data_IF_721053554870
#
_entry.id   IF_721053554870
#
_cell.length_a   1.000
_cell.length_b   1.000
_cell.length_c   1.000
_cell.angle_alpha   90.00
_cell.angle_beta   90.00
_cell.angle_gamma   90.00
#
_symmetry.space_group_name_H-M   'P 1'
#
loop_
_entity.id
_entity.type
_entity.pdbx_description
1 polymer ?
#
# COMPACT_ATOMS: atom_id res chain seq x y z
N UNK A 1 59.47 39.95 31.20
CA UNK A 1 59.44 38.65 30.75
C UNK A 1 58.19 37.76 30.29
N UNK A 2 57.22 38.25 29.61
CA UNK A 2 55.26 38.06 29.35
C UNK A 2 55.56 36.96 27.80
N UNK A 3 55.49 35.78 27.72
CA UNK A 3 55.68 35.12 26.56
C UNK A 3 54.70 34.77 26.20
N UNK A 4 54.61 35.08 25.14
CA UNK A 4 53.38 34.96 24.11
C UNK A 4 53.21 33.75 23.51
N UNK A 5 52.45 33.37 24.28
CA UNK A 5 51.92 31.59 23.88
C UNK A 5 50.80 31.36 22.51
N UNK A 6 51.72 31.41 21.43
CA UNK A 6 51.29 31.15 19.91
C UNK A 6 50.21 30.15 19.79
N UNK A 7 49.04 30.37 20.26
CA UNK A 7 47.84 29.34 19.77
C UNK A 7 48.01 28.90 18.33
N UNK A 8 48.22 27.54 18.32
CA UNK A 8 47.64 26.62 17.23
C UNK A 8 46.63 27.00 15.98
N UNK A 9 46.64 27.63 15.24
CA UNK A 9 45.05 27.32 14.23
C UNK A 9 44.85 26.34 13.82
N UNK A 10 44.07 25.78 13.97
CA UNK A 10 43.24 24.47 13.63
C UNK A 10 43.00 24.49 12.04
N UNK A 11 43.70 23.87 11.56
CA UNK A 11 43.58 24.01 9.77
C UNK A 11 41.85 23.29 9.76
N UNK A 12 41.04 24.16 9.20
CA UNK A 12 39.50 23.66 8.96
C UNK A 12 39.48 22.97 7.73
N UNK A 13 39.14 21.72 7.96
CA UNK A 13 39.48 21.19 5.99
C UNK A 13 37.64 21.59 6.01
N UNK A 14 37.53 22.36 4.92
CA UNK A 14 36.29 22.24 3.74
C UNK A 14 36.24 20.65 3.11
N UNK A 15 35.20 20.75 2.70
CA UNK A 15 34.38 20.11 1.52
C UNK A 15 34.92 20.18 0.23
N UNK A 16 35.39 19.84 -0.65
CA UNK A 16 36.02 20.23 -2.01
C UNK A 16 34.47 19.97 -3.12
N UNK A 17 34.04 21.04 -4.10
CA UNK A 17 33.10 20.80 -4.88
C UNK A 17 33.18 19.62 -5.51
N UNK A 18 34.43 18.85 -5.68
CA UNK A 18 34.49 17.71 -6.48
C UNK A 18 34.33 16.61 -6.26
N UNK A 19 34.78 16.51 -4.45
CA UNK A 19 33.83 15.52 -3.54
C UNK A 19 32.52 15.56 -3.75
N UNK A 20 31.78 16.48 -3.54
CA UNK A 20 30.64 16.79 -3.47
C UNK A 20 29.63 16.22 -5.17
N UNK A 21 30.37 16.73 -6.24
CA UNK A 21 30.47 16.22 -7.73
C UNK A 21 30.39 14.50 -7.74
N UNK A 22 31.10 14.15 -6.98
CA UNK A 22 31.59 12.83 -7.34
C UNK A 22 30.30 11.74 -6.44
N UNK A 23 30.18 12.24 -5.47
CA UNK A 23 29.34 12.04 -4.87
C UNK A 23 27.33 11.81 -5.63
N UNK A 24 27.03 12.82 -5.96
CA UNK A 24 25.92 12.76 -6.00
C UNK A 24 25.94 12.26 -7.51
N UNK A 25 27.40 12.23 -8.18
CA UNK A 25 27.55 10.65 -9.75
C UNK A 25 27.07 9.81 -9.33
N UNK A 26 27.65 9.30 -8.32
CA UNK A 26 27.17 7.63 -7.73
C UNK A 26 26.17 7.62 -7.33
N UNK A 27 24.96 8.65 -6.84
CA UNK A 27 23.67 8.56 -5.96
C UNK A 27 22.85 8.14 -7.76
N UNK A 28 23.13 8.90 -8.51
CA UNK A 28 22.33 9.16 -9.58
C UNK A 28 22.12 7.89 -10.54
N UNK A 29 23.36 7.03 -10.14
CA UNK A 29 24.08 5.81 -11.24
C UNK A 29 22.56 5.04 -10.17
N UNK A 30 22.88 4.79 -8.85
CA UNK A 30 21.74 3.79 -8.12
C UNK A 30 20.24 4.31 -8.00
N UNK A 31 20.14 5.52 -8.03
CA UNK A 31 18.70 6.17 -7.89
C UNK A 31 18.30 6.10 -9.52
N UNK A 32 19.09 5.97 -10.69
CA UNK A 32 18.05 4.95 -11.90
C UNK A 32 18.24 3.32 -11.77
N UNK A 33 18.30 2.40 -10.54
CA UNK A 33 18.14 1.53 -10.56
C UNK A 33 17.27 1.30 -9.74
N UNK A 34 17.65 1.58 -8.63
CA UNK A 34 16.79 1.56 -6.97
C UNK A 34 15.51 2.16 -7.35
N UNK A 35 15.06 3.40 -8.43
CA UNK A 35 13.61 3.79 -8.32
C UNK A 35 12.19 2.94 -9.45
N UNK A 36 13.06 2.67 -10.31
CA UNK A 36 11.75 1.64 -10.81
C UNK A 36 11.82 0.34 -10.24
N UNK A 37 12.75 -0.24 -9.60
CA UNK A 37 12.47 -1.31 -8.13
C UNK A 37 11.48 -1.10 -7.19
N UNK A 38 12.03 0.31 -6.69
CA UNK A 38 11.31 0.55 -5.74
C UNK A 38 9.44 0.39 -6.12
N UNK A 39 9.68 0.98 -7.21
CA UNK A 39 8.14 1.58 -7.50
C UNK A 39 7.26 0.28 -7.92
N UNK A 40 7.92 -0.71 -8.63
CA UNK A 40 7.26 -2.43 -8.64
C UNK A 40 7.31 -3.08 -7.60
N UNK A 41 8.01 -3.13 -6.55
CA UNK A 41 7.85 -3.14 -4.94
C UNK A 41 6.56 -2.95 -4.76
N UNK A 42 6.37 -1.13 -4.46
CA UNK A 42 5.46 -1.04 -3.91
C UNK A 42 4.13 -1.29 -4.82
N UNK A 43 4.21 -1.06 -5.88
CA UNK A 43 2.57 -1.76 -6.12
C UNK A 43 2.06 -3.01 -5.86
N UNK A 44 3.22 -4.13 -5.91
CA UNK A 44 3.08 -5.14 -5.89
C UNK A 44 2.81 -5.73 -4.62
N UNK A 45 3.24 -4.62 -3.51
CA UNK A 45 2.42 -4.98 -2.19
C UNK A 45 1.30 -4.25 -1.93
N UNK A 46 0.85 -3.23 -2.98
CA UNK A 46 -0.93 -3.13 -2.78
C UNK A 46 -1.74 -3.99 -3.38
N UNK A 47 -1.06 -4.58 -4.14
CA UNK A 47 -2.13 -5.57 -5.17
C UNK A 47 -2.11 -6.90 -3.95
N UNK A 48 -1.21 -7.27 -3.14
CA UNK A 48 -1.43 -8.27 -2.37
C UNK A 48 -1.79 -8.16 -0.75
N UNK A 49 -1.73 -6.80 -0.71
CA UNK A 49 -2.70 -6.02 0.75
C UNK A 49 -4.11 -6.10 0.42
N UNK A 50 -4.49 -5.74 -1.20
CA UNK A 50 -6.06 -5.64 -1.47
C UNK A 50 -6.32 -6.76 -1.69
N UNK A 51 -6.01 -7.97 -2.20
CA UNK A 51 -6.47 -9.42 -2.04
C UNK A 51 -6.58 -9.76 -0.59
N UNK A 52 -5.66 -9.63 0.28
CA UNK A 52 -5.85 -9.79 1.64
C UNK A 52 -7.06 -9.35 2.28
N UNK A 53 -7.28 -8.02 2.31
CA UNK A 53 -8.18 -7.33 2.39
C UNK A 53 -9.53 -7.88 2.05
N UNK A 54 -9.64 -7.86 0.34
CA UNK A 54 -10.82 -8.42 -0.10
C UNK A 54 -11.11 -9.90 0.34
N UNK A 55 -10.07 -10.66 0.80
CA UNK A 55 -10.34 -12.05 1.56
C UNK A 55 -10.91 -11.95 3.12
N UNK A 56 -10.25 -11.29 3.54
CA UNK A 56 -11.16 -10.67 4.85
C UNK A 56 -12.44 -10.61 4.52
N UNK A 57 -12.73 -9.34 3.40
CA UNK A 57 -14.29 -8.96 3.92
C UNK A 57 -15.36 -10.23 2.78
N UNK A 58 -14.56 -10.92 1.92
CA UNK A 58 -15.35 -12.09 1.74
C UNK A 58 -15.51 -13.44 2.52
N UNK A 59 -14.57 -13.59 3.63
CA UNK A 59 -14.82 -14.24 5.04
C UNK A 59 -15.94 -13.57 5.93
N UNK A 60 -15.91 -12.29 5.98
CA UNK A 60 -16.95 -11.33 6.95
C UNK A 60 -18.46 -11.65 6.08
N UNK A 61 -18.30 -11.77 4.55
CA UNK A 61 -19.39 -12.00 3.76
C UNK A 61 -20.06 -13.24 4.11
N UNK A 62 -19.32 -14.66 4.05
CA UNK A 62 -19.88 -15.64 4.62
C UNK A 62 -20.00 -16.02 5.65
N UNK A 63 -19.54 -15.21 6.90
CA UNK A 63 -20.47 -15.27 8.49
C UNK A 63 -21.74 -14.77 8.63
N UNK A 64 -22.03 -13.43 7.88
CA UNK A 64 -23.18 -12.80 7.84
C UNK A 64 -23.90 -13.49 7.17
N UNK A 65 -23.72 -14.37 5.73
CA UNK A 65 -24.76 -15.09 4.90
C UNK A 65 -24.94 -16.50 5.97
N UNK A 66 -24.21 -16.44 6.95
CA UNK A 66 -24.36 -17.50 8.14
C UNK A 66 -25.58 -17.15 9.04
N UNK A 67 -25.65 -15.89 9.68
CA UNK A 67 -26.21 -15.23 10.66
C UNK A 67 -27.46 -14.78 10.41
N UNK A 68 -27.27 -14.54 9.40
CA UNK A 68 -28.66 -13.00 8.87
C UNK A 68 -29.80 -14.18 8.97
N UNK A 69 -31.15 -14.08 8.28
CA UNK A 69 -32.51 -14.32 8.97
C UNK A 69 -32.54 -14.66 7.33
N UNK A 70 -31.85 -14.02 6.22
CA UNK A 70 -32.11 -13.99 4.79
C UNK A 70 -31.23 -14.93 4.18
N UNK A 71 -30.27 -15.39 4.71
CA UNK A 71 -29.10 -15.99 4.33
C UNK A 71 -28.40 -15.78 2.84
N UNK A 72 -28.00 -14.29 2.68
CA UNK A 72 -27.99 -13.54 1.81
C UNK A 72 -26.76 -12.95 2.05
N UNK A 73 -25.54 -12.50 0.91
CA UNK A 73 -24.91 -11.36 1.03
C UNK A 73 -25.28 -10.27 0.99
N UNK A 74 -24.52 -9.27 1.79
CA UNK A 74 -25.37 -7.73 1.82
C UNK A 74 -24.50 -6.82 0.74
N UNK A 75 -25.08 -5.99 0.17
CA UNK A 75 -24.06 -5.17 -0.20
C UNK A 75 -23.97 -3.73 0.46
N UNK A 76 -23.64 -3.63 1.90
CA UNK A 76 -23.62 -2.59 2.45
C UNK A 76 -22.57 -2.92 3.35
N UNK A 77 -21.27 -2.10 3.32
CA UNK A 77 -20.29 -2.78 3.88
C UNK A 77 -20.52 -2.63 5.72
N UNK A 78 -21.21 -1.85 5.94
CA UNK A 78 -21.24 -1.28 7.51
C UNK A 78 -21.94 -2.95 8.14
N UNK A 79 -22.83 -3.41 7.55
CA UNK A 79 -23.42 -5.01 8.38
C UNK A 79 -22.12 -5.84 8.26
N UNK A 80 -21.07 -5.81 7.76
CA UNK A 80 -20.21 -6.30 8.46
C UNK A 80 -19.44 -6.20 8.96
N UNK A 81 -19.58 -5.23 9.80
CA UNK A 81 -18.45 -4.34 11.02
C UNK A 81 -18.44 -5.12 12.14
N UNK A 82 -19.26 -6.55 12.79
CA UNK A 82 -19.16 -6.72 13.15
C UNK A 82 -18.07 -8.27 12.96
N UNK A 83 -18.01 -8.37 11.89
CA UNK A 83 -17.15 -9.82 11.72
C UNK A 83 -15.85 -9.00 10.91
N UNK A 84 -15.70 -7.45 10.80
CA UNK A 84 -14.04 -7.09 10.06
C UNK A 84 -13.57 -6.59 11.45
N UNK A 85 -14.12 -6.38 12.28
CA UNK A 85 -13.44 -5.27 13.59
C UNK A 85 -13.00 -4.35 13.20
N UNK A 86 -12.25 -3.82 11.69
CA UNK A 86 -11.95 -2.42 11.52
C UNK A 86 -12.47 -2.43 9.92
N UNK A 87 -13.25 -1.67 9.30
CA UNK A 87 -13.13 -0.91 7.97
C UNK A 87 -11.77 -1.00 6.99
N UNK A 88 -11.57 -2.46 6.50
CA UNK A 88 -10.18 -2.42 6.05
C UNK A 88 -10.43 -0.70 4.95
N UNK A 89 -8.89 -0.50 4.87
CA UNK A 89 -8.46 1.05 3.57
C UNK A 89 -7.49 0.44 2.03
N UNK A 90 -8.58 1.01 1.44
CA UNK A 90 -7.73 0.14 0.17
C UNK A 90 -6.16 0.81 -0.40
N UNK A 91 -5.17 0.30 -0.19
CA UNK A 91 -3.99 0.79 -0.56
C UNK A 91 -3.89 1.28 -1.61
N UNK A 92 -4.78 1.74 -2.96
CA UNK A 92 -4.54 2.59 -3.42
C UNK A 92 -5.26 4.35 -3.20
N UNK A 93 -5.92 4.00 -1.98
CA UNK A 93 -6.47 5.59 -1.64
C UNK A 93 -7.50 5.29 -1.53
N UNK A 94 -8.66 4.52 -1.60
CA UNK A 94 -10.17 4.86 -1.52
C UNK A 94 -10.46 3.55 -1.01
N UNK A 95 -11.65 3.49 -0.64
CA UNK A 95 -12.87 2.41 -0.11
C UNK A 95 -12.97 1.25 -1.24
N UNK A 96 -13.41 0.37 -0.26
CA UNK A 96 -13.86 -1.29 -0.53
C UNK A 96 -15.44 -0.46 -0.70
N UNK A 97 -16.24 -1.53 -2.05
CA UNK A 97 -17.47 -1.83 -1.78
C UNK A 97 -17.76 -3.14 -1.94
N UNK A 98 -18.99 -3.34 -2.02
CA UNK A 98 -19.31 -4.75 -1.85
C UNK A 98 -20.81 -5.13 -2.62
N UNK A 99 -20.74 -5.78 -4.33
CA UNK A 99 -21.64 -5.15 -4.86
C UNK A 99 -22.41 -7.27 -5.13
N UNK A 100 -23.53 -7.37 -5.38
CA UNK A 100 -24.17 -8.20 -5.50
C UNK A 100 -24.34 -8.13 -7.50
N UNK A 101 -23.35 -9.53 -7.97
CA UNK A 101 -23.62 -9.29 -9.49
C UNK A 101 -25.10 -9.56 -9.90
N UNK A 102 -25.36 -8.53 -10.85
CA UNK A 102 -26.81 -9.18 -11.87
C UNK A 102 -26.50 -9.73 -12.58
N UNK A 103 -25.53 -10.02 -13.27
CA UNK A 103 -25.27 -10.60 -14.66
C UNK A 103 -23.77 -11.13 -14.80
N UNK A 104 -22.77 -11.41 -15.70
CA UNK A 104 -22.03 -11.98 -15.43
C UNK A 104 -20.73 -10.63 -15.39
N UNK A 105 -19.89 -10.54 -14.28
CA UNK A 105 -19.04 -9.34 -13.81
C UNK A 105 -17.72 -9.98 -13.94
N UNK A 106 -16.24 -9.20 -13.52
CA UNK A 106 -14.92 -9.53 -13.73
C UNK A 106 -14.45 -9.01 -12.40
N UNK A 107 -14.24 -9.74 -11.58
CA UNK A 107 -13.86 -9.47 -9.94
C UNK A 107 -12.34 -8.85 -10.37
N UNK A 108 -11.78 -8.42 -9.21
CA UNK A 108 -10.39 -7.21 -9.61
C UNK A 108 -9.45 -8.09 -9.81
N UNK A 109 -9.42 -9.68 -9.31
CA UNK A 109 -8.72 -10.52 -9.90
C UNK A 109 -8.82 -11.38 -11.22
N UNK A 110 -9.68 -10.45 -12.28
CA UNK A 110 -10.33 -11.25 -13.25
C UNK A 110 -10.95 -11.87 -13.85
N UNK A 111 -11.25 -13.10 -12.59
CA UNK A 111 -11.96 -13.91 -12.69
C UNK A 111 -13.81 -13.83 -12.41
N UNK A 112 -14.53 -14.42 -13.63
CA UNK A 112 -15.58 -14.00 -14.10
C UNK A 112 -16.55 -14.34 -13.20
N UNK A 113 -17.35 -13.26 -12.17
CA UNK A 113 -18.62 -13.70 -11.05
C UNK A 113 -19.93 -14.04 -11.93
N UNK A 114 -20.54 -15.39 -11.85
CA UNK A 114 -21.81 -15.20 -12.43
C UNK A 114 -22.91 -14.23 -11.65
N UNK A 115 -23.91 -14.74 -12.25
CA UNK A 115 -25.01 -13.53 -11.80
C UNK A 115 -25.55 -14.20 -9.86
N UNK A 116 -25.87 -13.08 -9.49
CA UNK A 116 -25.88 -14.00 -7.46
C UNK A 116 -24.74 -13.88 -6.99
N UNK A 117 -23.39 -13.72 -7.90
CA UNK A 117 -22.34 -13.84 -7.15
C UNK A 117 -21.63 -12.26 -6.25
N UNK A 118 -21.27 -12.49 -5.38
CA UNK A 118 -20.43 -11.56 -4.87
C UNK A 118 -19.19 -10.77 -5.03
N UNK A 119 -19.20 -9.58 -5.57
CA UNK A 119 -18.43 -8.91 -6.15
C UNK A 119 -17.77 -7.81 -5.15
N UNK A 120 -16.28 -8.17 -4.69
CA UNK A 120 -15.36 -7.03 -4.25
C UNK A 120 -15.15 -5.70 -4.97
N UNK A 121 -14.88 -5.07 -4.83
CA UNK A 121 -14.10 -3.45 -5.61
C UNK A 121 -14.02 -3.15 -4.64
N UNK A 122 -12.39 -2.46 -4.85
CA UNK A 122 -11.79 -1.27 -4.43
C UNK A 122 -11.45 -0.02 -5.34
N UNK A 123 -12.02 1.02 -4.77
CA UNK A 123 -12.03 2.02 -6.09
C UNK A 123 -11.49 3.91 -4.81
#
# INVERSE_FOLDING_TARGET
>A
MTKLLRRPRTRRRGFTLIELLIVILVLAILMAVALPLYLAAVSDSQLKSCRSNMQTIANAEAAYKTSSSTHTYTTTLSDLNANLGATPVCPSGGTYSVEISTGSSTAQNGSTVPSGGLVVSCS
#
